data_IF_419435010235
#
_entry.id   IF_419435010235
#
_cell.length_a   1.000
_cell.length_b   1.000
_cell.length_c   1.000
_cell.angle_alpha   90.00
_cell.angle_beta   90.00
_cell.angle_gamma   90.00
#
_symmetry.space_group_name_H-M   'P 1'
#
loop_
_entity.id
_entity.type
_entity.pdbx_description
1 polymer ?
#
# COMPACT_ATOMS: atom_id res chain seq x y z
N UNK A 1 22.55 25.31 -4.24
CA UNK A 1 21.55 24.82 -4.14
C UNK A 1 21.22 23.43 -3.22
N UNK A 2 21.34 23.25 -1.35
CA UNK A 2 21.13 22.08 -1.00
C UNK A 2 20.41 21.34 -1.52
N UNK A 3 20.95 19.91 -1.94
CA UNK A 3 20.02 18.85 -2.43
C UNK A 3 19.32 18.90 -0.79
N UNK A 4 18.02 19.05 -0.74
CA UNK A 4 17.07 18.12 0.47
C UNK A 4 16.61 16.77 0.02
N UNK A 5 18.28 15.68 0.46
CA UNK A 5 17.88 14.70 0.55
C UNK A 5 17.11 14.07 1.87
N UNK A 6 16.06 14.28 1.93
CA UNK A 6 14.63 13.77 2.82
C UNK A 6 15.38 12.52 3.05
N UNK A 7 16.25 11.72 3.72
CA UNK A 7 16.46 10.08 4.45
C UNK A 7 15.03 9.56 4.90
N UNK A 8 15.04 9.27 3.80
CA UNK A 8 13.32 7.94 3.77
C UNK A 8 13.92 7.19 4.96
N UNK A 9 13.38 6.67 6.17
CA UNK A 9 13.85 6.01 7.10
C UNK A 9 13.83 4.56 6.49
N UNK A 10 14.68 3.42 6.70
CA UNK A 10 15.22 2.52 6.08
C UNK A 10 14.20 1.56 5.62
N UNK A 11 13.62 1.82 4.71
CA UNK A 11 12.32 1.49 4.07
C UNK A 11 12.81 -0.25 4.27
N UNK A 12 11.91 -0.81 5.45
CA UNK A 12 11.19 -2.25 5.17
C UNK A 12 11.17 -2.55 3.66
N UNK A 13 11.84 -4.28 3.72
CA UNK A 13 10.94 -4.86 2.50
C UNK A 13 9.32 -5.04 2.37
N UNK A 14 8.75 -4.50 3.11
CA UNK A 14 7.54 -4.71 3.31
C UNK A 14 6.45 -4.46 2.13
N UNK A 15 5.94 -4.76 1.14
CA UNK A 15 5.56 -4.37 0.16
C UNK A 15 3.35 -4.40 0.82
N UNK A 16 2.87 -3.58 0.94
CA UNK A 16 1.48 -3.18 1.11
C UNK A 16 0.82 -2.94 -0.12
N UNK A 17 -0.56 -3.42 -0.09
CA UNK A 17 -1.47 -3.93 -1.17
C UNK A 17 -3.09 -3.52 -0.36
N UNK A 18 -3.54 -2.35 -0.52
CA UNK A 18 -4.83 -2.35 0.16
C UNK A 18 -6.01 -2.73 -0.90
N UNK A 19 -6.98 -3.41 -0.63
CA UNK A 19 -8.05 -4.13 -1.79
C UNK A 19 -9.25 -3.62 -1.05
N UNK A 20 -10.34 -2.96 -1.29
CA UNK A 20 -11.13 -2.21 -0.66
C UNK A 20 -12.13 -2.04 -1.72
N UNK A 21 -13.42 -1.21 -1.25
CA UNK A 21 -14.02 0.21 -2.17
C UNK A 21 -12.94 1.25 -2.42
N UNK A 22 -13.51 1.93 -3.32
CA UNK A 22 -12.20 3.18 -3.32
C UNK A 22 -12.68 4.07 -2.27
N UNK A 23 -13.22 4.11 -1.61
CA UNK A 23 -13.77 5.18 -0.15
C UNK A 23 -12.64 4.40 1.18
N UNK A 24 -13.04 3.30 1.14
CA UNK A 24 -12.05 2.41 2.34
C UNK A 24 -10.68 2.44 2.12
N UNK A 25 -10.52 2.45 0.80
CA UNK A 25 -8.44 2.24 0.30
C UNK A 25 -8.04 3.82 0.40
N UNK A 26 -8.87 4.73 0.04
CA UNK A 26 -8.39 5.81 -0.23
C UNK A 26 -8.11 6.48 1.70
N UNK A 27 -9.13 5.93 2.24
CA UNK A 27 -9.19 6.29 4.46
C UNK A 27 -7.83 5.34 4.60
N UNK A 28 -7.31 4.34 4.10
CA UNK A 28 -6.29 4.03 4.77
C UNK A 28 -5.29 4.11 4.73
N UNK A 29 -5.10 5.12 3.39
CA UNK A 29 -4.03 5.64 2.60
C UNK A 29 -3.77 6.68 3.49
N UNK A 30 -4.47 7.55 3.98
CA UNK A 30 -5.03 9.02 4.48
C UNK A 30 -4.58 8.38 5.72
N UNK A 31 -4.98 7.70 6.39
CA UNK A 31 -4.65 6.91 8.04
C UNK A 31 -3.10 6.39 7.86
N UNK A 32 -2.57 5.46 6.92
CA UNK A 32 -0.97 5.58 6.96
C UNK A 32 -0.18 6.71 6.93
N UNK A 33 -0.44 7.76 6.08
CA UNK A 33 0.24 8.85 6.16
C UNK A 33 0.45 9.87 6.84
N UNK A 34 -0.92 9.93 8.11
CA UNK A 34 -1.42 10.17 9.09
C UNK A 34 -0.30 10.17 10.53
N UNK A 35 -0.58 8.11 10.39
CA UNK A 35 0.52 7.49 11.26
C UNK A 35 2.27 7.61 11.14
N UNK A 36 2.51 8.34 10.14
CA UNK A 36 4.10 8.84 8.99
C UNK A 36 4.39 7.22 8.89
N UNK A 37 3.61 6.33 8.05
CA UNK A 37 4.01 5.02 8.40
C UNK A 37 4.41 5.32 6.51
N UNK A 38 3.57 5.84 6.02
CA UNK A 38 4.19 6.15 4.14
C UNK A 38 3.30 7.14 3.70
N UNK A 39 4.09 7.93 2.80
CA UNK A 39 3.43 9.01 2.39
C UNK A 39 2.45 8.93 1.22
N UNK A 40 1.07 9.94 1.09
CA UNK A 40 0.31 9.81 -0.18
C UNK A 40 1.26 9.57 -1.38
N UNK A 41 2.05 10.63 -1.80
CA UNK A 41 2.67 10.54 -3.13
C UNK A 41 3.52 8.81 -2.94
N UNK A 42 3.47 7.65 -2.38
CA UNK A 42 4.21 6.89 -2.40
C UNK A 42 3.63 5.53 -3.42
N UNK A 43 2.74 5.93 -2.76
CA UNK A 43 1.13 4.83 -3.51
C UNK A 43 1.08 4.91 -4.97
N UNK A 44 1.14 4.24 -5.72
CA UNK A 44 0.38 4.16 -7.14
C UNK A 44 -0.92 4.49 -7.70
N UNK A 45 -1.15 4.74 -8.51
CA UNK A 45 -2.47 5.25 -8.99
C UNK A 45 -3.43 3.79 -8.85
N UNK A 46 -4.69 4.32 -8.46
CA UNK A 46 -5.91 3.07 -7.96
C UNK A 46 -6.27 2.17 -9.48
N UNK A 47 -6.09 0.95 -9.24
CA UNK A 47 -6.21 -0.10 -10.31
C UNK A 47 -7.14 -0.65 -10.11
N UNK A 48 -8.45 -0.84 -10.71
CA UNK A 48 -9.46 -1.58 -10.58
C UNK A 48 -8.71 -3.20 -10.50
N UNK A 49 -10.10 -3.86 -9.79
CA UNK A 49 -9.57 -5.10 -9.51
C UNK A 49 -10.65 -5.79 -10.87
N UNK A 50 -10.38 -6.28 -11.69
CA UNK A 50 -10.88 -6.63 -13.07
C UNK A 50 -11.72 -7.85 -12.35
N UNK A 51 -12.86 -8.66 -12.76
CA UNK A 51 -13.77 -9.57 -13.17
C UNK A 51 -12.47 -11.70 -12.64
N UNK A 52 -11.55 -11.23 -13.43
CA UNK A 52 -11.18 -12.34 -13.61
C UNK A 52 -9.07 -11.76 -12.68
N UNK A 53 -9.37 -11.14 -11.46
CA UNK A 53 -8.56 -10.44 -10.26
C UNK A 53 -7.25 -10.03 -10.72
N UNK A 54 -6.44 -9.67 -9.89
CA UNK A 54 -5.27 -9.39 -10.18
C UNK A 54 -3.82 -10.41 -9.41
N UNK A 55 -3.07 -10.17 -10.81
CA UNK A 55 -1.85 -11.62 -10.09
C UNK A 55 -0.98 -10.08 -9.22
N UNK A 56 -0.51 -10.80 -8.69
CA UNK A 56 0.34 -10.34 -7.14
C UNK A 56 1.79 -11.19 -7.30
N UNK A 57 2.95 -10.19 -7.95
CA UNK A 57 4.46 -11.17 -8.11
C UNK A 57 5.10 -10.91 -6.90
N UNK A 58 5.42 -11.62 -5.85
CA UNK A 58 6.67 -11.09 -4.94
C UNK A 58 7.63 -11.64 -5.10
N UNK A 59 8.74 -11.31 -4.31
CA UNK A 59 10.24 -12.24 -4.32
C UNK A 59 10.31 -13.45 -3.45
N UNK A 60 10.97 -13.94 -4.07
CA UNK A 60 11.29 -15.42 -3.18
C UNK A 60 11.53 -15.10 -1.36
N UNK A 61 11.03 -15.62 -1.00
CA UNK A 61 11.41 -15.86 0.37
C UNK A 61 10.22 -14.84 0.88
N UNK A 62 9.22 -14.01 0.57
CA UNK A 62 8.18 -12.98 0.77
C UNK A 62 7.43 -13.74 1.29
N UNK A 63 6.32 -13.44 2.01
CA UNK A 63 5.36 -14.22 2.99
C UNK A 63 3.76 -13.30 2.78
N UNK A 64 2.92 -14.01 1.97
CA UNK A 64 1.37 -13.21 2.52
C UNK A 64 0.96 -13.45 2.92
N UNK A 65 0.28 -12.40 4.15
CA UNK A 65 -0.83 -13.04 4.74
C UNK A 65 -2.05 -12.08 4.44
N UNK A 66 -3.02 -13.04 4.99
CA UNK A 66 -4.44 -12.61 4.56
C UNK A 66 -5.56 -12.25 5.91
N UNK A 67 -5.93 -11.41 5.88
CA UNK A 67 -7.21 -10.97 6.70
C UNK A 67 -8.39 -10.45 5.73
N UNK A 68 -9.86 -11.28 6.02
CA UNK A 68 -10.80 -10.53 5.67
C UNK A 68 -11.53 -10.56 6.85
N UNK A 69 -11.97 -9.27 6.97
CA UNK A 69 -13.16 -9.04 7.61
C UNK A 69 -14.21 -9.33 7.14
N UNK A 70 -15.65 -9.98 7.26
CA UNK A 70 -16.61 -9.91 6.53
C UNK A 70 -17.34 -8.17 6.14
N UNK A 71 -17.72 -8.36 4.91
CA UNK A 71 -18.78 -7.23 4.15
C UNK A 71 -20.08 -8.03 4.83
N UNK A 72 -20.77 -7.61 6.14
CA UNK A 72 -21.85 -7.34 6.36
C UNK A 72 -22.69 -6.40 5.71
#
# INVERSE_FOLDING_TARGET
MPSLTCELPRRRRLRLYLVGSPADTQQEVDRLHLLRYAERFEWSRAVSVAERGILIQPDPGDVLRYLQRRRE
#
